data_IF_185143065793
#
_entry.id   IF_185143065793
#
_cell.length_a   1.000
_cell.length_b   1.000
_cell.length_c   1.000
_cell.angle_alpha   90.00
_cell.angle_beta   90.00
_cell.angle_gamma   90.00
#
_symmetry.space_group_name_H-M   'P 1'
#
loop_
_entity.id
_entity.type
_entity.pdbx_description
1 polymer ?
#
# COMPACT_ATOMS: atom_id res chain seq x y z
N UNK A 1 2.15 10.39 12.50
CA UNK A 1 1.27 9.29 12.30
C UNK A 1 1.97 8.62 11.07
N UNK A 2 2.16 8.67 9.76
CA UNK A 2 2.54 7.97 9.26
C UNK A 2 3.86 6.69 9.81
N UNK A 3 4.74 7.87 10.26
CA UNK A 3 6.13 7.18 10.66
C UNK A 3 5.62 5.83 11.42
N UNK A 4 5.00 5.54 12.45
CA UNK A 4 4.22 4.27 13.24
C UNK A 4 3.57 3.59 12.17
N UNK A 5 3.03 4.10 11.26
CA UNK A 5 2.39 2.78 10.50
C UNK A 5 3.67 2.20 9.14
N UNK A 6 4.48 3.33 9.01
CA UNK A 6 5.82 2.49 8.19
C UNK A 6 6.44 1.69 9.19
N UNK A 7 6.70 1.57 11.02
CA UNK A 7 7.67 0.80 11.16
C UNK A 7 6.90 -0.16 11.46
N UNK A 8 5.11 -0.11 11.35
CA UNK A 8 4.55 -1.54 11.25
C UNK A 8 5.32 -2.34 9.87
N UNK A 9 4.70 -2.12 8.99
CA UNK A 9 5.07 -2.62 7.67
C UNK A 9 6.64 -2.83 7.45
N UNK A 10 7.20 -2.15 7.68
CA UNK A 10 8.93 -2.51 8.17
C UNK A 10 8.79 -3.65 8.72
N UNK A 11 8.34 -3.53 9.78
CA UNK A 11 8.92 -5.20 10.53
C UNK A 11 8.04 -6.42 10.01
N UNK A 12 6.67 -6.25 9.58
CA UNK A 12 6.07 -7.22 8.77
C UNK A 12 6.80 -7.61 7.28
N UNK A 13 7.40 -6.62 6.90
CA UNK A 13 7.97 -6.91 5.04
C UNK A 13 9.04 -7.55 5.62
N UNK A 14 10.19 -7.21 6.69
CA UNK A 14 11.11 -7.45 7.00
C UNK A 14 11.53 -8.97 7.08
N UNK A 15 10.01 -9.74 8.21
CA UNK A 15 9.82 -10.75 8.39
C UNK A 15 9.66 -11.74 7.49
N UNK A 16 8.62 -10.92 6.50
CA UNK A 16 8.78 -11.49 5.15
C UNK A 16 9.79 -12.11 4.40
N UNK A 17 10.70 -10.71 4.14
CA UNK A 17 11.63 -10.86 3.38
C UNK A 17 12.82 -12.14 3.49
N UNK A 18 12.91 -11.93 5.26
CA UNK A 18 13.86 -13.24 5.64
C UNK A 18 13.30 -14.27 5.62
N UNK A 19 12.05 -14.89 5.74
CA UNK A 19 11.44 -16.23 5.53
C UNK A 19 11.58 -16.79 4.14
N UNK A 20 11.69 -15.87 3.46
CA UNK A 20 11.76 -15.90 1.61
C UNK A 20 12.93 -15.74 0.73
N UNK A 21 13.84 -15.39 2.20
CA UNK A 21 15.09 -14.97 1.14
C UNK A 21 15.30 -14.06 0.25
N UNK A 22 14.72 -12.61 0.27
CA UNK A 22 14.20 -11.68 -0.86
C UNK A 22 15.22 -10.81 0.02
N UNK A 23 16.31 -10.13 -1.22
CA UNK A 23 16.73 -8.96 -0.87
C UNK A 23 16.00 -7.51 -1.12
N UNK A 24 15.83 -6.95 -0.01
CA UNK A 24 14.98 -5.75 -0.29
C UNK A 24 15.75 -4.26 -0.73
N UNK A 25 16.51 -4.58 -1.84
CA UNK A 25 17.17 -3.47 -2.77
C UNK A 25 16.37 -2.10 -3.44
N UNK A 26 16.76 -1.18 -3.36
CA UNK A 26 16.23 0.27 -4.09
C UNK A 26 15.02 -0.49 -5.26
N UNK A 27 15.72 -1.43 -6.04
CA UNK A 27 14.79 -1.93 -6.97
C UNK A 27 13.97 -2.88 -6.66
N UNK A 28 13.65 -3.64 -5.89
CA UNK A 28 13.25 -4.24 -5.28
C UNK A 28 11.45 -3.34 -4.60
N UNK A 29 11.94 -2.22 -4.07
CA UNK A 29 10.83 -1.15 -3.73
C UNK A 29 10.25 -0.69 -4.35
N UNK A 30 10.68 -0.42 -5.71
CA UNK A 30 10.17 0.22 -6.87
C UNK A 30 9.29 -0.48 -7.47
N UNK A 31 9.98 -1.87 -7.68
CA UNK A 31 9.36 -3.16 -8.30
C UNK A 31 8.12 -3.43 -7.83
N UNK A 32 8.31 -3.73 -6.63
CA UNK A 32 6.66 -4.34 -5.77
C UNK A 32 5.49 -3.11 -5.74
N UNK A 33 6.14 -1.48 -6.00
CA UNK A 33 4.95 -0.65 -6.24
C UNK A 33 4.24 -1.17 -7.35
N UNK A 34 4.71 -0.98 -8.56
CA UNK A 34 4.49 -2.00 -9.86
C UNK A 34 3.47 -2.72 -9.54
N UNK A 35 3.86 -4.11 -8.75
CA UNK A 35 3.50 -5.35 -8.97
C UNK A 35 2.04 -5.51 -7.82
N UNK A 36 2.13 -4.14 -6.89
CA UNK A 36 0.30 -4.30 -5.89
C UNK A 36 -0.35 -3.56 -7.00
N UNK A 37 -0.04 -2.43 -7.47
CA UNK A 37 -0.84 -1.54 -8.53
C UNK A 37 -1.50 -2.21 -9.67
N UNK A 38 -0.40 -3.24 -10.24
CA UNK A 38 -1.11 -4.61 -10.98
C UNK A 38 -2.42 -5.55 -10.14
N UNK A 39 -1.94 -5.96 -9.00
CA UNK A 39 -3.22 -6.29 -7.96
C UNK A 39 -4.21 -5.31 -7.93
N UNK A 40 -4.14 -4.46 -6.81
CA UNK A 40 -5.12 -3.84 -7.22
C UNK A 40 -6.16 -3.40 -8.51
N UNK A 41 -5.16 -3.66 -9.87
CA UNK A 41 -6.04 -3.06 -11.09
C UNK A 41 -7.09 -4.26 -11.15
N UNK A 42 -6.38 -5.25 -11.16
CA UNK A 42 -6.72 -6.99 -11.35
C UNK A 42 -8.22 -6.94 -10.63
N UNK A 43 -7.84 -6.68 -9.11
CA UNK A 43 -9.04 -6.61 -8.18
C UNK A 43 -9.82 -5.81 -8.32
N UNK A 44 -9.88 -4.70 -8.61
CA UNK A 44 -10.89 -3.61 -9.62
C UNK A 44 -11.56 -3.89 -10.72
N UNK A 45 -10.69 -4.82 -11.64
CA UNK A 45 -11.35 -5.61 -12.78
C UNK A 45 -12.57 -6.45 -12.25
N UNK A 46 -12.63 -7.48 -11.29
CA UNK A 46 -12.63 -8.35 -10.97
C UNK A 46 -14.42 -7.92 -10.20
N UNK A 47 -14.00 -6.69 -9.61
CA UNK A 47 -15.12 -6.80 -8.60
C UNK A 47 -16.04 -5.72 -9.54
N UNK A 48 -15.56 -4.53 -10.62
CA UNK A 48 -16.14 -3.89 -11.67
C UNK A 48 -17.02 -4.87 -13.01
N UNK A 49 -16.74 -6.81 -13.08
CA UNK A 49 -17.10 -7.25 -14.17
C UNK A 49 -16.34 -7.04 -15.06
N UNK A 50 -15.34 -6.60 -15.45
CA UNK A 50 -13.90 -6.39 -16.68
C UNK A 50 -13.17 -7.32 -16.60
N UNK A 51 -13.21 -9.01 -15.66
CA UNK A 51 -12.92 -9.76 -15.71
C UNK A 51 -13.30 -10.93 -14.94
N UNK A 52 -12.81 -12.15 -15.33
CA UNK A 52 -13.18 -13.33 -14.92
C UNK A 52 -13.49 -13.40 -13.30
N UNK A 53 -14.71 -13.77 -12.84
CA UNK A 53 -14.65 -13.73 -11.31
C UNK A 53 -14.07 -14.64 -10.92
N UNK A 54 -13.66 -15.95 -10.98
CA UNK A 54 -12.93 -17.10 -11.02
C UNK A 54 -13.70 -17.60 -9.93
N UNK A 55 -15.22 -17.84 -9.74
CA UNK A 55 -16.28 -18.33 -8.94
C UNK A 55 -16.13 -17.93 -7.47
N UNK A 56 -15.54 -16.04 -7.49
CA UNK A 56 -15.39 -15.37 -6.36
C UNK A 56 -17.29 -14.61 -6.27
N UNK A 57 -17.26 -14.33 -4.96
CA UNK A 57 -18.54 -13.65 -4.99
C UNK A 57 -18.45 -12.58 -4.55
N UNK A 58 -19.62 -11.38 -4.87
CA UNK A 58 -19.45 -9.67 -4.24
C UNK A 58 -18.66 -9.81 -3.41
N UNK A 59 -18.79 -10.39 -2.38
CA UNK A 59 -18.20 -10.19 -0.78
C UNK A 59 -16.29 -10.35 -0.80
N UNK A 60 -16.15 -11.55 -1.47
CA UNK A 60 -14.51 -11.68 -1.63
C UNK A 60 -14.32 -11.19 -2.28
N UNK A 61 -14.57 -10.22 -3.49
CA UNK A 61 -13.84 -9.48 -4.42
C UNK A 61 -14.02 -8.20 -4.24
N UNK A 62 -14.68 -8.06 -3.15
CA UNK A 62 -14.40 -6.45 -1.99
C UNK A 62 -13.30 -6.39 -1.08
N UNK A 63 -13.63 -8.09 -0.42
CA UNK A 63 -12.34 -8.50 0.38
C UNK A 63 -10.81 -8.37 -0.19
N UNK A 64 -11.03 -8.92 -1.37
CA UNK A 64 -9.59 -9.12 -2.28
C UNK A 64 -9.40 -7.66 -2.80
N UNK A 65 -10.48 -6.52 -3.21
CA UNK A 65 -9.74 -5.13 -3.28
C UNK A 65 -9.34 -4.50 -2.33
N UNK A 66 -10.06 -4.37 -0.79
CA UNK A 66 -9.41 -4.33 0.26
C UNK A 66 -7.72 -4.53 0.55
N UNK A 67 -7.46 -5.57 0.63
CA UNK A 67 -6.58 -6.25 0.97
C UNK A 67 -5.33 -6.23 -0.39
N UNK A 68 -5.55 -6.02 -1.30
CA UNK A 68 -4.48 -5.33 -2.33
C UNK A 68 -4.69 -3.62 -2.44
N UNK A 69 -5.20 -3.22 -2.09
CA UNK A 69 -5.48 -1.77 -1.93
C UNK A 69 -4.41 -1.19 -0.32
N UNK A 70 -4.83 -2.42 0.51
CA UNK A 70 -3.93 -2.29 2.35
C UNK A 70 -2.11 -2.99 1.62
N UNK A 71 -1.56 -3.21 0.86
CA UNK A 71 -0.63 -3.98 0.58
C UNK A 71 -0.32 -2.67 -0.44
N UNK A 72 -0.42 -2.41 -1.71
CA UNK A 72 -0.28 -0.97 -2.43
C UNK A 72 0.56 -0.01 -1.00
N UNK A 73 -0.92 0.59 -0.10
CA UNK A 73 -0.28 1.65 0.57
C UNK A 73 0.93 1.13 1.49
N UNK A 74 0.80 -0.43 1.91
CA UNK A 74 2.39 -0.45 2.28
C UNK A 74 3.26 -0.58 1.75
N UNK A 75 3.12 -0.31 0.47
CA UNK A 75 4.72 -0.80 -0.72
C UNK A 75 5.12 0.85 -0.66
N UNK A 76 3.80 1.93 -0.66
CA UNK A 76 4.07 3.30 -0.29
C UNK A 76 4.58 3.65 0.67
N UNK A 77 4.13 2.87 1.91
CA UNK A 77 4.74 3.27 3.13
C UNK A 77 6.62 2.89 3.58
N UNK A 78 6.68 1.89 3.08
CA UNK A 78 8.18 0.99 2.82
C UNK A 78 9.04 1.72 2.05
N UNK A 79 8.17 2.44 0.64
CA UNK A 79 9.56 2.79 -0.06
C UNK A 79 9.51 4.15 0.28
N UNK A 80 8.86 5.01 0.77
CA UNK A 80 9.23 6.49 1.57
C UNK A 80 9.81 6.53 2.44
N UNK A 81 9.72 5.37 3.31
CA UNK A 81 10.89 4.90 4.37
C UNK A 81 12.15 4.59 3.88
N UNK A 82 12.04 3.54 3.08
CA UNK A 82 13.91 3.26 2.00
C UNK A 82 14.47 4.70 1.91
N UNK A 83 13.60 5.40 1.12
CA UNK A 83 14.09 6.76 0.64
C UNK A 83 13.94 8.25 1.69
N UNK A 84 13.89 7.49 3.33
CA UNK A 84 13.54 8.95 4.36
C UNK A 84 12.60 10.38 4.12
N UNK A 85 11.99 9.81 2.94
CA UNK A 85 10.29 11.01 2.46
C UNK A 85 9.79 11.09 3.46
N UNK A 86 9.63 12.77 4.11
CA UNK A 86 8.58 12.91 4.72
C UNK A 86 7.46 13.13 3.92
N UNK A 87 6.51 11.90 4.49
CA UNK A 87 5.03 11.87 3.77
C UNK A 87 3.99 13.00 4.25
N UNK A 88 4.01 13.07 5.79
CA UNK A 88 3.39 14.18 5.93
C UNK A 88 3.71 15.80 5.97
N UNK A 89 4.76 15.96 5.61
CA UNK A 89 5.34 17.25 4.93
C UNK A 89 5.07 17.42 3.82
N UNK A 90 4.98 16.46 2.53
CA UNK A 90 4.70 16.22 1.38
C UNK A 90 3.32 16.49 0.96
N UNK A 91 2.70 15.83 1.92
CA UNK A 91 1.28 15.67 1.37
C UNK A 91 0.93 17.20 1.93
N UNK A 92 1.09 17.96 3.34
CA UNK A 92 0.57 19.12 3.70
C UNK A 92 0.75 20.19 2.51
N UNK A 93 1.97 19.96 1.95
CA UNK A 93 2.62 21.33 0.74
C UNK A 93 1.78 20.89 -0.02
N UNK A 94 1.60 19.61 -1.11
CA UNK A 94 0.82 19.47 -1.90
C UNK A 94 -0.53 19.21 -2.25
N UNK A 95 -1.29 18.77 -1.01
CA UNK A 95 -2.95 18.92 -0.75
C UNK A 95 -3.01 19.77 0.27
N UNK A 96 -2.34 21.05 0.56
CA UNK A 96 -3.10 21.87 1.84
C UNK A 96 -3.89 21.66 2.88
N UNK A 97 -3.44 20.52 3.29
CA UNK A 97 -3.99 19.76 4.65
C UNK A 97 -2.97 18.88 5.36
N UNK A 98 -3.01 19.25 7.30
CA UNK A 98 -2.09 18.71 7.66
C UNK A 98 -2.57 17.52 7.89
N UNK A 99 -1.95 16.19 7.51
CA UNK A 99 -2.57 14.66 7.88
C UNK A 99 -2.45 14.13 9.58
N UNK A 100 -1.70 15.17 10.24
CA UNK A 100 -1.30 14.88 11.73
C UNK A 100 -2.72 15.34 12.30
N UNK A 101 -3.57 16.86 11.94
CA UNK A 101 -4.92 17.23 12.55
C UNK A 101 -5.72 16.44 12.00
N UNK A 102 -6.14 15.75 13.22
CA UNK A 102 -7.56 15.31 12.76
C UNK A 102 -9.01 16.41 12.38
N UNK A 103 -9.46 16.33 11.34
CA UNK A 103 -10.11 17.60 10.76
C UNK A 103 -10.91 17.08 12.11
N UNK A 104 -11.85 17.51 12.98
CA UNK A 104 -12.53 17.75 13.46
C UNK A 104 -13.54 18.81 12.76
N UNK A 105 -14.49 17.75 11.41
CA UNK A 105 -15.29 18.94 10.52
C UNK A 105 -15.94 19.79 11.68
N UNK A 106 -16.61 21.56 11.45
CA UNK A 106 -17.54 21.75 12.28
C UNK A 106 -18.36 21.49 12.80
#
# INVERSE_FOLDING_TARGET
MFSKLMEQFEAASAVYANANGITRDPDWFLLKLIEEAGEVTQAANRLSGRSRAKGMGEAERRQLLADETADLLGHVLLFARHHSLDLEEAIARKWRFDPRKVTADP
#
